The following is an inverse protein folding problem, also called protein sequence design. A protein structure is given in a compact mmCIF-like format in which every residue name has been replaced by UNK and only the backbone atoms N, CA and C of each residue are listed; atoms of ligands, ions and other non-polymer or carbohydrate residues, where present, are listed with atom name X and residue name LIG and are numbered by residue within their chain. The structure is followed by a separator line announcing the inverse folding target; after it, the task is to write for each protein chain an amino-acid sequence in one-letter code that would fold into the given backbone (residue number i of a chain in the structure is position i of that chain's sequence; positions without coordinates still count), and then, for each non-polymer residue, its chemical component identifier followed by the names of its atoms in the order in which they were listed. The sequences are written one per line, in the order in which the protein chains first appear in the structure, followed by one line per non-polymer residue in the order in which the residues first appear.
data_IF_705316398112
#
_entry.id   IF_705316398112
#
_cell.length_a   1.000
_cell.length_b   1.000
_cell.length_c   1.000
_cell.angle_alpha   90.00
_cell.angle_beta   90.00
_cell.angle_gamma   90.00
#
_symmetry.space_group_name_H-M   'P 1'
#
loop_
_entity.id
_entity.type
_entity.pdbx_description
1 polymer ?
#
# COMPACT_ATOMS: atom_id res chain seq x y z
N UNK A 1 -9.67 67.04 18.58
CA UNK A 1 -9.73 66.58 16.98
C UNK A 1 -8.09 65.60 16.72
N UNK A 2 -8.49 64.74 16.90
CA UNK A 2 -7.29 63.59 16.40
C UNK A 2 -7.62 62.95 15.34
N UNK A 3 -7.00 63.40 14.51
CA UNK A 3 -6.71 62.62 12.92
C UNK A 3 -6.15 61.52 13.03
N UNK A 4 -6.99 59.99 12.88
CA UNK A 4 -6.71 59.44 12.49
C UNK A 4 -6.44 58.66 10.78
N UNK A 5 -4.78 58.86 10.51
CA UNK A 5 -4.78 58.42 9.00
C UNK A 5 -3.97 56.91 9.26
N UNK A 6 -5.34 55.97 8.94
CA UNK A 6 -4.68 54.49 8.62
C UNK A 6 -4.69 54.18 7.46
N UNK A 7 -3.37 54.50 6.81
CA UNK A 7 -2.90 54.07 5.41
C UNK A 7 -3.37 52.52 4.72
N UNK A 8 -4.07 52.55 3.96
CA UNK A 8 -4.88 51.57 3.47
C UNK A 8 -3.56 50.40 3.05
N UNK A 9 -2.04 50.18 3.10
CA UNK A 9 -0.76 49.86 2.71
C UNK A 9 -0.76 48.14 3.77
N UNK A 10 -1.02 48.94 5.21
CA UNK A 10 -0.85 47.94 6.25
C UNK A 10 -2.06 47.10 6.25
N UNK A 11 -3.02 47.21 5.95
CA UNK A 11 -4.04 46.16 6.01
C UNK A 11 -4.28 44.64 5.09
N UNK A 12 -3.74 45.84 3.74
CA UNK A 12 -3.53 44.49 2.37
C UNK A 12 -2.12 43.40 3.33
N UNK A 13 -0.99 43.78 3.87
CA UNK A 13 0.08 43.26 4.32
C UNK A 13 -0.97 42.26 5.42
N UNK A 14 -1.16 42.30 6.17
CA UNK A 14 -1.56 41.85 7.28
C UNK A 14 -2.93 40.33 6.89
N UNK A 15 -3.23 40.84 5.55
CA UNK A 15 -4.04 39.59 5.00
C UNK A 15 -2.98 38.87 4.15
N UNK A 16 -2.50 39.24 3.26
CA UNK A 16 -1.69 38.14 3.00
C UNK A 16 -0.71 37.47 3.33
N UNK A 17 -0.13 37.95 4.88
CA UNK A 17 0.15 36.99 6.13
C UNK A 17 -0.78 35.70 6.41
N UNK A 18 -1.66 35.96 6.88
CA UNK A 18 -2.92 35.15 7.47
C UNK A 18 -3.42 33.39 6.03
N UNK A 19 -3.60 34.24 4.68
CA UNK A 19 -3.40 32.93 4.00
C UNK A 19 -2.27 32.63 3.70
N UNK A 20 -0.90 32.74 4.21
CA UNK A 20 -0.13 31.25 3.91
C UNK A 20 -0.16 30.23 5.45
N UNK A 21 -0.87 30.56 6.11
CA UNK A 21 -0.68 29.00 7.31
C UNK A 21 -1.49 28.75 7.15
N UNK A 22 -2.36 27.94 5.91
CA UNK A 22 -3.66 27.49 5.65
C UNK A 22 -3.67 25.80 4.96
N UNK A 23 -1.87 25.53 4.33
CA UNK A 23 -1.72 24.76 3.59
C UNK A 23 -1.59 23.20 4.72
N UNK A 24 -2.22 22.89 5.71
CA UNK A 24 -2.52 21.39 6.82
C UNK A 24 -2.47 20.90 5.60
N UNK A 25 -1.03 20.58 4.66
CA UNK A 25 -0.95 18.85 4.32
C UNK A 25 -1.36 17.67 5.15
N UNK A 26 -2.42 16.89 4.64
CA UNK A 26 -3.36 15.82 5.23
C UNK A 26 -2.44 14.49 4.61
N UNK A 27 -1.55 14.55 5.79
CA UNK A 27 -0.41 13.36 5.62
C UNK A 27 -1.38 12.74 5.97
N UNK A 28 -0.87 11.36 4.85
CA UNK A 28 -2.25 10.34 4.67
C UNK A 28 -1.71 9.44 5.70
N UNK A 29 -2.91 9.21 6.87
CA UNK A 29 -2.19 7.86 7.96
C UNK A 29 -1.70 6.41 7.60
N UNK A 30 -0.14 6.18 7.93
CA UNK A 30 1.12 5.26 7.21
C UNK A 30 -0.55 4.05 7.54
N UNK A 31 -0.57 3.22 6.14
CA UNK A 31 -1.24 1.89 6.34
C UNK A 31 -0.29 0.87 6.93
N UNK A 32 0.74 0.88 6.84
CA UNK A 32 1.98 -0.39 7.33
C UNK A 32 2.99 -0.11 8.04
N UNK A 33 3.92 -0.96 8.41
CA UNK A 33 5.03 -1.20 9.11
C UNK A 33 5.44 -2.14 8.06
N UNK A 34 6.79 -1.94 8.24
CA UNK A 34 7.78 -2.69 6.92
C UNK A 34 8.71 -3.79 8.07
N UNK A 35 9.52 -4.43 8.07
CA UNK A 35 9.97 -5.46 8.29
C UNK A 35 11.45 -4.03 9.31
N UNK A 36 11.94 -3.36 8.82
CA UNK A 36 12.72 -2.32 9.24
C UNK A 36 11.88 -1.50 10.39
N UNK A 37 10.99 -1.40 10.15
CA UNK A 37 9.90 -0.69 11.68
C UNK A 37 9.69 0.80 10.79
N UNK A 38 9.87 0.70 9.34
CA UNK A 38 9.53 2.22 8.79
C UNK A 38 7.52 2.24 8.51
N UNK A 39 7.20 3.16 8.66
CA UNK A 39 5.91 3.03 8.03
C UNK A 39 6.10 3.34 6.20
N UNK A 40 4.97 2.61 5.72
CA UNK A 40 4.61 2.45 4.45
C UNK A 40 3.07 2.93 3.95
N UNK A 41 3.17 3.82 3.02
CA UNK A 41 1.78 3.96 2.57
C UNK A 41 1.56 3.07 1.27
N UNK A 42 0.09 3.35 0.59
CA UNK A 42 0.02 2.48 -1.18
C UNK A 42 0.36 3.40 -1.74
N UNK A 43 1.04 4.65 -1.54
CA UNK A 43 1.39 6.16 -2.48
C UNK A 43 2.44 5.80 -2.78
N UNK A 44 3.17 4.76 -1.74
CA UNK A 44 4.49 4.28 -2.18
C UNK A 44 4.60 3.49 -3.60
N UNK A 45 3.86 2.78 -3.90
CA UNK A 45 3.50 2.36 -5.10
C UNK A 45 2.37 2.78 -5.90
N UNK A 46 2.52 3.76 -6.08
CA UNK A 46 1.63 4.56 -6.95
C UNK A 46 2.42 4.81 -8.35
N UNK A 47 1.92 4.45 -9.40
CA UNK A 47 2.34 4.33 -10.47
C UNK A 47 2.69 3.77 -11.05
N UNK A 48 2.54 2.06 -10.52
CA UNK A 48 2.46 0.98 -11.55
C UNK A 48 0.97 -0.17 -10.52
N UNK A 49 0.30 -1.14 -11.22
CA UNK A 49 -0.51 -1.87 -10.47
C UNK A 49 0.36 -2.23 -9.25
N UNK A 50 -0.32 -2.64 -8.22
CA UNK A 50 0.05 -3.52 -6.95
C UNK A 50 -0.71 -4.83 -7.02
N UNK A 51 -0.32 -5.73 -6.59
CA UNK A 51 -0.67 -6.94 -5.96
C UNK A 51 -0.46 -7.05 -4.36
N UNK A 52 -1.28 -6.89 -3.46
CA UNK A 52 -1.47 -7.04 -1.74
C UNK A 52 -1.88 -8.63 -1.58
N UNK A 53 -1.04 -9.50 -1.03
CA UNK A 53 -1.42 -10.44 -0.78
C UNK A 53 -1.14 -11.12 0.57
N UNK A 54 -2.38 -11.34 0.86
CA UNK A 54 -2.49 -11.98 2.35
C UNK A 54 -2.02 -13.22 2.75
N UNK A 55 -1.12 -13.59 3.96
CA UNK A 55 -0.53 -14.85 3.98
C UNK A 55 -0.30 -15.38 5.29
N UNK A 56 -0.13 -16.15 5.48
CA UNK A 56 0.21 -16.57 7.55
C UNK A 56 1.45 -17.60 7.30
N UNK A 57 2.03 -17.94 8.18
CA UNK A 57 3.29 -18.65 8.05
C UNK A 57 2.87 -20.37 8.23
N UNK A 58 1.12 -20.61 8.97
CA UNK A 58 0.79 -22.11 8.70
C UNK A 58 -0.29 -22.16 8.00
N UNK A 59 -0.44 -21.20 7.09
CA UNK A 59 -1.38 -21.34 5.10
C UNK A 59 -0.02 -21.89 4.19
N UNK A 60 -0.33 -23.29 3.89
CA UNK A 60 0.21 -24.25 3.49
C UNK A 60 -0.01 -23.57 2.17
N UNK A 61 -1.14 -23.63 1.58
CA UNK A 61 -1.19 -22.49 -0.22
C UNK A 61 -0.89 -21.36 -0.18
N UNK A 62 -0.41 -20.46 0.94
CA UNK A 62 0.15 -19.25 0.83
C UNK A 62 1.51 -19.57 1.00
N UNK A 63 2.53 -20.41 1.08
CA UNK A 63 3.67 -20.34 1.47
C UNK A 63 3.61 -21.27 -0.01
N UNK A 64 2.67 -22.13 -0.86
CA UNK A 64 3.21 -22.55 -1.99
C UNK A 64 3.19 -21.51 -3.22
N UNK A 65 2.72 -20.02 -2.96
CA UNK A 65 2.64 -19.13 -4.13
C UNK A 65 3.34 -18.25 -4.31
N UNK A 66 4.17 -18.21 -3.05
CA UNK A 66 5.39 -17.38 -2.85
C UNK A 66 6.37 -17.44 -3.80
N UNK A 67 7.10 -18.27 -4.39
CA UNK A 67 7.76 -18.34 -5.75
C UNK A 67 7.62 -17.88 -6.46
N UNK A 68 6.09 -17.76 -6.90
CA UNK A 68 5.28 -17.29 -8.30
C UNK A 68 5.31 -16.10 -7.85
N UNK A 69 5.12 -15.29 -6.49
CA UNK A 69 4.97 -14.01 -6.04
C UNK A 69 6.60 -13.46 -5.92
N UNK A 70 6.88 -13.96 -5.78
CA UNK A 70 8.21 -13.28 -6.05
C UNK A 70 9.40 -13.64 -7.41
N UNK A 71 8.69 -14.15 -8.25
CA UNK A 71 8.90 -14.53 -9.73
C UNK A 71 8.14 -12.79 -10.50
N UNK A 72 6.85 -12.73 -10.10
CA UNK A 72 6.34 -11.84 -10.51
C UNK A 72 6.68 -10.49 -10.36
N UNK A 73 7.26 -10.02 -9.08
CA UNK A 73 7.85 -8.74 -8.03
C UNK A 73 9.30 -8.46 -9.20
N UNK A 74 10.18 -9.73 -9.07
CA UNK A 74 11.18 -9.56 -10.58
C UNK A 74 10.97 -9.06 -11.69
N UNK A 75 9.74 -9.68 -12.26
CA UNK A 75 9.25 -8.70 -13.35
C UNK A 75 8.99 -7.65 -13.89
N UNK A 76 8.78 -6.98 -12.32
CA UNK A 76 8.56 -5.11 -12.50
C UNK A 76 7.25 -4.65 -13.15
N UNK A 77 6.60 -5.33 -13.71
CA UNK A 77 5.14 -4.93 -14.55
C UNK A 77 4.20 -4.57 -13.39
N UNK A 78 4.32 -5.10 -12.21
CA UNK A 78 3.35 -5.27 -10.84
C UNK A 78 4.18 -4.82 -9.76
N UNK A 79 4.04 -4.49 -8.99
CA UNK A 79 4.22 -4.32 -7.31
C UNK A 79 3.72 -5.05 -6.65
N UNK A 80 4.54 -5.61 -6.23
CA UNK A 80 3.71 -7.49 -5.37
C UNK A 80 4.61 -7.12 -3.56
N UNK A 81 3.63 -7.06 -3.13
CA UNK A 81 3.46 -6.42 -1.45
C UNK A 81 3.18 -8.37 -0.68
N UNK A 82 3.15 -8.48 0.51
CA UNK A 82 2.56 -9.61 1.34
C UNK A 82 2.73 -8.98 2.86
N UNK A 83 0.94 -9.11 3.11
CA UNK A 83 0.43 -8.61 4.28
C UNK A 83 0.63 -10.12 5.54
N UNK A 84 1.47 -10.16 6.54
CA UNK A 84 1.13 -10.95 7.04
C UNK A 84 -0.50 -11.02 8.34
N UNK A 85 -0.77 -11.73 8.05
CA UNK A 85 -2.49 -11.82 8.41
C UNK A 85 -2.51 -12.14 9.87
N UNK A 86 -1.84 -12.49 10.68
CA UNK A 86 -1.67 -12.48 12.52
C UNK A 86 -0.94 -11.24 12.99
N UNK A 87 -1.34 -11.15 14.03
CA UNK A 87 -0.38 -9.79 14.63
C UNK A 87 1.06 -10.36 15.03
N UNK A 88 1.99 -9.71 14.16
CA UNK A 88 3.56 -9.60 14.44
C UNK A 88 4.25 -8.30 14.48
N UNK A 89 5.61 -8.91 15.04
CA UNK A 89 6.30 -7.72 15.00
C UNK A 89 7.73 -7.51 13.84
N UNK A 90 8.05 -5.97 13.62
CA UNK A 90 9.03 -5.93 12.36
C UNK A 90 10.04 -7.46 12.45
N UNK A 91 10.80 -7.21 13.41
CA UNK A 91 11.65 -8.71 13.89
C UNK A 91 11.17 -9.79 13.83
N UNK A 92 9.89 -9.96 13.60
CA UNK A 92 9.40 -11.56 12.98
C UNK A 92 8.94 -11.77 11.61
N UNK A 93 8.80 -10.60 11.03
CA UNK A 93 9.00 -10.41 9.56
C UNK A 93 10.49 -10.66 8.77
N UNK A 94 11.50 -10.17 9.45
CA UNK A 94 12.49 -10.39 8.61
C UNK A 94 12.85 -12.02 9.00
N UNK A 95 12.39 -12.84 10.31
CA UNK A 95 12.71 -14.08 10.29
C UNK A 95 12.01 -14.95 9.23
N UNK A 96 10.69 -14.55 9.20
CA UNK A 96 9.53 -15.35 8.27
C UNK A 96 10.01 -15.05 6.80
N UNK A 97 10.74 -13.67 5.98
CA UNK A 97 11.15 -13.59 5.23
C UNK A 97 12.64 -14.63 4.41
N UNK A 98 13.01 -14.74 5.52
CA UNK A 98 14.62 -15.78 5.66
C UNK A 98 13.86 -16.79 5.80
N UNK A 99 12.84 -17.43 6.69
CA UNK A 99 12.72 -19.13 6.79
C UNK A 99 11.73 -19.37 5.73
N UNK A 100 10.95 -18.50 4.61
CA UNK A 100 10.08 -18.89 3.88
C UNK A 100 10.56 -18.78 2.43
N UNK A 101 11.75 -17.84 2.55
CA UNK A 101 12.61 -17.38 1.07
C UNK A 101 11.64 -16.61 0.21
N UNK A 102 10.66 -15.79 1.28
CA UNK A 102 10.12 -14.80 1.16
C UNK A 102 11.15 -13.48 0.16
N UNK A 103 10.53 -12.62 -0.60
CA UNK A 103 11.14 -11.82 -1.50
C UNK A 103 10.44 -10.40 -1.69
N UNK A 104 9.01 -10.58 -1.86
CA UNK A 104 8.44 -9.67 -1.85
C UNK A 104 8.53 -8.46 -0.15
N UNK A 105 8.35 -7.17 -0.35
CA UNK A 105 8.24 -7.13 1.36
C UNK A 105 6.55 -7.33 1.75
N UNK A 106 7.18 -7.65 2.68
CA UNK A 106 6.48 -8.16 4.15
C UNK A 106 6.10 -6.85 4.96
N UNK A 107 4.61 -6.88 5.19
CA UNK A 107 4.07 -5.48 5.53
C UNK A 107 3.16 -6.41 7.05
N UNK A 108 3.36 -5.00 8.23
CA UNK A 108 2.19 -5.17 9.08
C UNK A 108 0.68 -4.33 9.04
N UNK A 109 -0.67 -4.46 8.47
CA UNK A 109 -1.21 -3.57 8.32
C UNK A 109 -1.41 -3.24 9.65
N UNK A 110 -1.18 -1.91 9.78
CA UNK A 110 -2.11 -0.77 11.27
C UNK A 110 -3.07 -1.22 11.43
N UNK A 111 -3.20 -1.00 12.39
CA UNK A 111 -5.02 -1.12 13.19
C UNK A 111 -5.96 -0.42 12.41
N UNK A 112 -5.64 1.20 12.50
CA UNK A 112 -6.61 2.10 11.98
C UNK A 112 -5.97 2.33 10.20
N UNK A 113 -5.61 1.46 9.27
CA UNK A 113 -5.20 1.52 8.36
C UNK A 113 -6.81 1.54 7.22
N UNK A 114 -6.89 2.23 6.73
CA UNK A 114 -7.91 2.44 5.67
C UNK A 114 -7.76 2.47 4.45
N UNK A 115 -8.03 0.56 4.01
CA UNK A 115 -6.97 0.05 2.74
C UNK A 115 -8.41 0.02 2.16
N UNK A 116 -8.15 0.27 0.49
CA UNK A 116 -9.40 0.33 -0.19
C UNK A 116 -9.80 -1.17 -0.95
N UNK A 117 -9.66 -2.08 0.70
CA UNK A 117 -10.13 -3.64 0.63
C UNK A 117 -10.17 -4.13 1.86
N UNK A 118 -11.30 -4.87 2.16
CA UNK A 118 -11.39 -5.75 3.38
C UNK A 118 -10.34 -6.47 3.82
N UNK A 119 -9.97 -6.84 5.28
CA UNK A 119 -9.61 -7.55 5.39
C UNK A 119 -9.88 -9.28 5.22
N UNK A 120 -8.91 -10.46 4.35
CA UNK A 120 -10.27 -11.02 3.91
C UNK A 120 -10.41 -12.15 5.25
N UNK A 121 -11.68 -12.73 4.87
CA UNK A 121 -11.86 -13.93 5.84
C UNK A 121 -11.37 -15.22 5.47
N UNK A 122 -10.75 -15.29 4.45
CA UNK A 122 -9.67 -16.44 4.52
C UNK A 122 -8.10 -16.61 3.41
N UNK A 123 -7.61 -17.26 3.54
CA UNK A 123 -6.23 -17.62 3.13
C UNK A 123 -5.83 -18.18 2.22
N UNK A 124 -5.17 -18.36 1.14
CA UNK A 124 -4.50 -16.93 0.56
C UNK A 124 -5.28 -15.50 0.26
N UNK A 125 -5.29 -14.65 0.12
CA UNK A 125 -6.16 -13.85 -0.33
C UNK A 125 -5.75 -12.80 -1.22
N UNK A 126 -6.01 -12.14 -2.13
CA UNK A 126 -5.02 -11.05 -2.95
C UNK A 126 -5.99 -9.95 -3.59
N UNK A 127 -5.25 -9.14 -3.60
CA UNK A 127 -5.90 -8.05 -4.10
C UNK A 127 -5.53 -6.80 -4.92
N UNK A 128 -5.70 -7.18 -6.19
CA UNK A 128 -5.36 -6.39 -7.24
C UNK A 128 -5.77 -4.81 -7.17
N UNK A 129 -4.27 -4.07 -7.32
CA UNK A 129 -4.73 -2.09 -7.24
C UNK A 129 -4.22 -2.03 -8.40
N UNK A 130 -5.03 -0.69 -9.43
CA UNK A 130 -4.65 -0.21 -10.45
C UNK A 130 -3.14 0.86 -9.63
N UNK A 131 -2.88 1.61 -11.14
CA UNK A 131 -1.63 2.68 -10.49
C UNK A 131 -2.22 3.72 -10.01
N UNK A 132 -3.05 4.35 -9.83
CA UNK A 132 -3.82 5.33 -9.01
C UNK A 132 -4.43 4.75 -7.45
N UNK A 133 -4.45 3.16 -7.31
CA UNK A 133 -4.52 2.51 -5.88
C UNK A 133 -5.93 2.14 -5.58
N UNK A 134 -6.57 2.19 -6.91
CA UNK A 134 -8.33 1.43 -6.63
C UNK A 134 -8.10 0.06 -7.12
N UNK A 135 -9.44 -0.47 -6.00
CA UNK A 135 -9.71 -2.27 -6.19
C UNK A 135 -9.65 -2.26 -7.62
N UNK A 136 -9.23 -3.38 -7.96
CA UNK A 136 -9.94 -3.54 -9.82
C UNK A 136 -9.95 -5.26 -9.57
N UNK A 137 -9.69 -5.93 -8.60
CA UNK A 137 -9.55 -7.26 -8.37
C UNK A 137 -9.26 -8.03 -6.97
N UNK A 138 -10.12 -9.18 -6.48
CA UNK A 138 -10.10 -9.77 -5.31
C UNK A 138 -9.58 -10.88 -5.94
N UNK A 139 -8.81 -11.78 -5.56
CA UNK A 139 -8.36 -12.98 -5.98
C UNK A 139 -8.16 -14.17 -4.67
N UNK A 140 -9.55 -14.96 -4.58
CA UNK A 140 -9.35 -15.72 -3.78
C UNK A 140 -8.48 -17.53 -4.02
N UNK A 141 -7.55 -17.74 -3.07
CA UNK A 141 -7.33 -19.17 -3.33
C UNK A 141 -5.84 -18.65 -3.84
N UNK A 142 -4.93 -20.23 -4.02
CA UNK A 142 -3.53 -20.35 -4.23
C UNK A 142 -3.57 -19.56 -5.57
N UNK A 143 -2.28 -18.91 -5.77
CA UNK A 143 -1.98 -18.26 -7.28
C UNK A 143 -1.07 -19.10 -7.82
N UNK A 144 -1.42 -19.85 -8.64
CA UNK A 144 -0.09 -20.70 -9.48
C UNK A 144 -0.04 -19.82 -10.83
N UNK A 145 0.75 -20.48 -11.78
CA UNK A 145 1.22 -20.20 -12.58
C UNK A 145 0.60 -19.40 -13.77
N UNK A 146 -1.14 -19.91 -14.25
CA UNK A 146 -2.20 -19.76 -14.47
C UNK A 146 -2.67 -18.68 -14.27
N UNK A 147 -2.61 -18.34 -13.23
CA UNK A 147 -3.65 -17.29 -12.32
C UNK A 147 -2.60 -15.68 -12.71
N UNK A 148 -1.59 -15.96 -12.34
CA UNK A 148 -0.30 -15.29 -12.60
C UNK A 148 -0.24 -14.70 -14.25
N UNK A 149 -0.32 -15.50 -15.36
CA UNK A 149 -0.30 -15.37 -16.78
C UNK A 149 -1.71 -14.31 -16.72
N UNK A 150 -2.87 -14.92 -16.25
CA UNK A 150 -4.27 -14.48 -16.43
C UNK A 150 -4.28 -13.14 -16.01
N UNK A 151 -3.89 -13.12 -14.62
CA UNK A 151 -3.80 -11.49 -14.03
C UNK A 151 -2.87 -10.54 -14.96
N UNK A 152 -1.80 -10.65 -15.60
CA UNK A 152 -0.84 -10.31 -16.24
C UNK A 152 -1.49 -9.65 -17.46
N UNK A 153 -1.93 -10.57 -18.23
CA UNK A 153 -3.06 -10.50 -19.13
C UNK A 153 -4.03 -9.54 -18.93
N UNK A 154 -4.66 -9.35 -17.93
CA UNK A 154 -5.64 -8.11 -17.37
C UNK A 154 -5.67 -7.09 -17.36
N UNK A 155 -4.00 -7.03 -17.07
CA UNK A 155 -3.35 -5.60 -16.73
C UNK A 155 -3.26 -5.37 -18.07
N UNK A 156 -2.70 -5.57 -18.92
CA UNK A 156 -2.31 -5.33 -20.20
C UNK A 156 -3.16 -5.11 -21.68
N UNK A 157 -4.53 -5.90 -21.27
CA UNK A 157 -5.51 -5.21 -21.61
C UNK A 157 -6.42 -4.93 -21.15
N UNK A 158 -6.74 -3.49 -20.58
CA UNK A 158 -7.45 -3.35 -19.06
C UNK A 158 -9.25 -3.22 -19.52
N UNK A 159 -9.60 -3.97 -20.89
CA UNK A 159 -11.03 -3.47 -22.10
C UNK A 159 -12.14 -4.65 -22.54
N UNK A 160 -10.81 -6.31 -22.24
CA UNK A 160 -12.04 -7.38 -22.21
C UNK A 160 -12.76 -7.79 -22.02
#
# INVERSE_FOLDING_TARGET
MVRVSGSGKELKRICWLIVAGLLSACTPAPEFTDAAGQTVTLDHFAGKPLLVNYFAPWCAPCLREMPHLNALATEGEIAVVAINYDPTTPAELDKLAAQYHIKVPLLIANEDARLPFPRPSGLPTSYLLDSEGKLKQTLVGELGQSQIDALKASIRHPGN
#
